data_IF_442411352975
#
_entry.id   IF_442411352975
#
_cell.length_a   1.000
_cell.length_b   1.000
_cell.length_c   1.000
_cell.angle_alpha   90.00
_cell.angle_beta   90.00
_cell.angle_gamma   90.00
#
_symmetry.space_group_name_H-M   'P 1'
#
loop_
_entity.id
_entity.type
_entity.pdbx_description
1 polymer ?
#
# COMPACT_ATOMS: atom_id res chain seq x y z
N UNK A 1 8.69 -14.23 -16.89
CA UNK A 1 7.64 -13.66 -16.11
C UNK A 1 7.56 -12.75 -16.56
N UNK A 2 7.11 -11.75 -17.21
CA UNK A 2 7.30 -10.06 -17.90
C UNK A 2 6.67 -9.32 -16.33
N UNK A 3 7.76 -8.57 -15.81
CA UNK A 3 7.40 -7.70 -14.83
C UNK A 3 6.74 -6.66 -15.23
N UNK A 4 5.42 -6.71 -14.80
CA UNK A 4 4.62 -5.45 -14.84
C UNK A 4 5.39 -4.06 -13.92
N UNK A 5 6.30 -3.34 -14.47
CA UNK A 5 6.43 -2.48 -13.69
C UNK A 5 5.46 -1.39 -14.28
N UNK A 6 4.31 -0.99 -13.17
CA UNK A 6 3.60 -0.02 -13.70
C UNK A 6 4.04 1.17 -13.24
N UNK A 7 3.73 1.69 -14.57
CA UNK A 7 4.25 3.34 -14.73
C UNK A 7 3.45 4.22 -13.79
N UNK A 8 4.56 5.02 -12.85
CA UNK A 8 3.81 6.15 -11.89
C UNK A 8 2.80 6.87 -12.92
N UNK A 9 1.71 7.40 -12.35
CA UNK A 9 1.18 8.29 -13.80
C UNK A 9 1.08 9.73 -12.55
N UNK A 10 1.39 11.29 -12.63
CA UNK A 10 1.26 12.17 -12.20
C UNK A 10 0.02 13.09 -12.94
N UNK A 11 -1.23 12.54 -12.69
CA UNK A 11 -2.61 13.15 -13.15
C UNK A 11 -2.59 14.20 -12.51
N UNK A 12 -3.36 14.92 -12.56
CA UNK A 12 -3.64 16.36 -11.85
C UNK A 12 -5.02 17.09 -12.91
N UNK A 13 -5.90 17.27 -11.83
CA UNK A 13 -7.16 17.40 -12.38
C UNK A 13 -6.89 19.15 -12.50
N UNK A 14 -7.13 19.71 -13.88
CA UNK A 14 -6.93 21.36 -14.77
C UNK A 14 -7.92 22.33 -13.69
N UNK A 15 -8.84 21.90 -13.47
CA UNK A 15 -10.06 23.11 -12.61
C UNK A 15 -9.57 22.48 -11.47
N UNK A 16 -9.08 21.94 -10.75
CA UNK A 16 -8.89 22.47 -9.17
C UNK A 16 -7.99 22.90 -8.55
N UNK A 17 -8.18 24.32 -8.32
CA UNK A 17 -7.74 25.71 -8.07
C UNK A 17 -7.16 25.53 -6.70
N UNK A 18 -8.11 25.04 -5.73
CA UNK A 18 -7.15 25.39 -3.95
C UNK A 18 -8.18 24.39 -3.29
N UNK A 19 -6.90 24.08 -2.78
CA UNK A 19 -7.41 22.70 -1.53
C UNK A 19 -6.87 23.43 -0.47
N UNK A 20 -7.92 23.46 0.68
CA UNK A 20 -7.26 23.81 1.99
C UNK A 20 -6.10 23.23 2.74
N UNK A 21 -5.06 23.86 3.63
CA UNK A 21 -3.90 22.98 3.50
C UNK A 21 -4.26 21.46 4.06
N UNK A 22 -5.05 21.22 5.27
CA UNK A 22 -5.28 19.84 5.64
C UNK A 22 -5.67 18.94 4.95
N UNK A 23 -6.18 19.25 3.97
CA UNK A 23 -6.62 18.38 2.51
C UNK A 23 -5.70 18.55 1.83
N UNK A 24 -4.79 19.26 1.74
CA UNK A 24 -3.22 19.20 0.77
C UNK A 24 -2.38 18.03 1.66
N UNK A 25 -2.29 18.30 2.80
CA UNK A 25 -1.42 17.37 3.64
C UNK A 25 -2.39 15.65 3.87
N UNK A 26 -3.25 15.43 3.77
CA UNK A 26 -3.91 14.11 3.66
C UNK A 26 -3.78 13.71 2.19
N UNK A 27 -3.66 14.21 1.38
CA UNK A 27 -3.74 13.87 -0.40
C UNK A 27 -2.20 13.13 0.12
N UNK A 28 -1.18 14.59 -0.07
CA UNK A 28 0.29 14.01 0.28
C UNK A 28 0.60 12.43 0.73
N UNK A 29 0.02 12.18 1.80
CA UNK A 29 0.26 10.68 2.41
C UNK A 29 0.34 9.88 1.26
N UNK A 30 -1.37 9.78 0.86
CA UNK A 30 -1.63 9.09 -0.43
C UNK A 30 -0.97 8.90 -1.76
N UNK A 31 0.19 10.23 -1.99
CA UNK A 31 0.20 10.33 -3.46
C UNK A 31 1.11 9.41 -4.26
N UNK A 32 2.02 8.39 -3.37
CA UNK A 32 2.53 7.28 -3.98
C UNK A 32 1.45 6.16 -4.72
N UNK A 33 0.45 5.89 -3.72
CA UNK A 33 -0.64 5.35 -3.80
C UNK A 33 -1.47 5.67 -4.93
N UNK A 34 -2.04 6.79 -4.90
CA UNK A 34 -2.73 7.64 -6.27
C UNK A 34 -2.06 7.45 -7.59
N UNK A 35 -0.33 7.73 -7.64
CA UNK A 35 0.22 8.03 -8.91
C UNK A 35 0.59 6.38 -9.56
N UNK A 36 0.43 5.20 -8.39
CA UNK A 36 0.50 3.86 -8.88
C UNK A 36 -1.32 3.61 -9.47
N UNK A 37 -2.04 3.64 -8.90
CA UNK A 37 -3.50 3.75 -9.84
C UNK A 37 -3.78 4.67 -10.82
N UNK A 38 -3.39 5.98 -10.89
CA UNK A 38 -3.83 7.02 -11.57
C UNK A 38 -4.46 7.71 -11.13
N UNK A 39 -4.82 8.03 -10.10
CA UNK A 39 -5.97 8.85 -9.35
C UNK A 39 -5.15 10.34 -9.62
N UNK A 40 -5.94 11.19 -9.66
CA UNK A 40 -5.40 13.17 -9.43
C UNK A 40 -4.42 13.11 -8.27
N UNK A 41 -3.78 13.97 -8.34
CA UNK A 41 -3.28 13.94 -6.73
C UNK A 41 -3.16 15.64 -6.32
N UNK A 42 -3.78 16.29 -7.00
CA UNK A 42 -4.17 17.50 -6.61
C UNK A 42 -5.89 17.92 -6.03
N UNK A 43 -6.67 16.78 -5.85
CA UNK A 43 -7.83 16.83 -5.94
C UNK A 43 -8.17 15.88 -4.77
N UNK A 44 -9.34 15.72 -4.29
CA UNK A 44 -10.38 15.00 -3.11
C UNK A 44 -10.96 13.86 -4.03
N UNK A 45 -11.46 14.12 -5.33
CA UNK A 45 -11.70 13.28 -6.64
C UNK A 45 -10.82 12.06 -6.75
N UNK A 46 -10.79 11.11 -7.53
CA UNK A 46 -9.94 10.31 -8.06
C UNK A 46 -9.59 10.72 -9.81
N UNK A 47 -10.52 10.68 -10.36
CA UNK A 47 -10.68 11.22 -11.84
C UNK A 47 -10.58 9.93 -12.45
N UNK A 48 -11.10 8.83 -11.69
CA UNK A 48 -11.49 7.53 -12.47
C UNK A 48 -13.05 7.26 -12.50
N UNK A 49 -13.37 6.40 -13.69
CA UNK A 49 -14.66 6.54 -13.62
C UNK A 49 -15.56 5.67 -12.39
N UNK A 50 -16.23 5.70 -11.76
CA UNK A 50 -16.99 4.74 -10.92
C UNK A 50 -16.64 3.23 -10.76
N UNK A 51 -17.52 2.71 -12.09
CA UNK A 51 -17.18 1.30 -12.34
C UNK A 51 -15.66 0.82 -12.16
N UNK A 52 -14.72 1.54 -12.63
CA UNK A 52 -13.51 1.20 -13.21
C UNK A 52 -13.13 1.39 -11.33
N UNK A 53 -13.40 2.28 -10.51
CA UNK A 53 -13.16 2.34 -8.85
C UNK A 53 -14.06 1.05 -8.32
N UNK A 54 -15.31 0.88 -8.95
CA UNK A 54 -16.03 0.03 -8.05
C UNK A 54 -15.21 -1.68 -8.31
N UNK A 55 -14.69 -2.07 -9.49
CA UNK A 55 -14.65 -3.17 -9.66
C UNK A 55 -13.12 -3.29 -8.99
N UNK A 56 -11.88 -2.41 -9.07
CA UNK A 56 -11.04 -2.17 -8.41
C UNK A 56 -10.56 -2.34 -6.89
N UNK A 57 -11.76 -2.05 -5.86
CA UNK A 57 -12.52 -2.13 -4.85
C UNK A 57 -12.23 -3.62 -4.65
N UNK A 58 -14.05 -4.00 -4.98
CA UNK A 58 -13.98 -5.68 -5.24
C UNK A 58 -13.10 -6.53 -5.70
N UNK A 59 -11.96 -6.64 -6.60
CA UNK A 59 -11.21 -7.57 -6.86
C UNK A 59 -10.26 -7.45 -6.14
N UNK A 60 -9.51 -6.12 -5.58
CA UNK A 60 -8.38 -6.38 -4.84
C UNK A 60 -8.16 -6.29 -3.32
N UNK A 61 -9.89 -5.57 -2.85
CA UNK A 61 -10.22 -5.30 -1.53
C UNK A 61 -11.11 -5.77 -1.15
N UNK A 62 -12.05 -6.63 -1.76
CA UNK A 62 -13.09 -7.04 -1.54
C UNK A 62 -14.47 -6.03 -1.06
N UNK A 63 -14.02 -4.84 -1.56
CA UNK A 63 -14.60 -3.90 -0.68
C UNK A 63 -16.12 -3.42 -1.52
N UNK A 64 -17.67 -3.57 -1.22
CA UNK A 64 -17.86 -3.11 -2.42
C UNK A 64 -19.39 -2.34 -1.88
N UNK A 65 -19.05 -1.90 -0.83
CA UNK A 65 -20.44 -1.36 -0.26
C UNK A 65 -19.83 -0.21 1.20
N UNK A 66 -20.47 0.30 1.83
CA UNK A 66 -20.05 1.29 3.20
C UNK A 66 -19.51 0.60 4.32
N UNK A 67 -20.61 -0.79 4.15
CA UNK A 67 -19.93 -1.86 5.67
C UNK A 67 -18.37 -2.13 5.11
N UNK A 68 -18.60 -2.88 4.53
CA UNK A 68 -16.72 -3.36 3.73
C UNK A 68 -16.02 -2.34 3.84
N UNK A 69 -16.12 -1.12 3.04
CA UNK A 69 -15.64 0.06 3.34
C UNK A 69 -14.92 0.26 5.10
N UNK A 70 -16.02 0.43 5.62
CA UNK A 70 -15.27 0.77 7.35
C UNK A 70 -14.65 -0.30 7.44
N UNK A 71 -14.93 -1.75 7.71
CA UNK A 71 -14.16 -2.66 8.21
C UNK A 71 -12.69 -2.40 7.60
N UNK A 72 -12.36 -2.32 6.26
CA UNK A 72 -11.31 -1.91 5.15
C UNK A 72 -10.43 -1.24 6.29
N UNK A 73 -10.98 0.23 6.30
CA UNK A 73 -10.16 1.20 6.50
C UNK A 73 -9.79 1.04 8.35
N UNK A 74 -10.79 0.16 9.25
CA UNK A 74 -10.29 -0.05 10.65
C UNK A 74 -9.49 -1.11 10.36
N UNK A 75 -9.21 -2.18 9.35
CA UNK A 75 -8.48 -2.89 9.31
C UNK A 75 -6.99 -2.52 9.36
N UNK A 76 -6.82 -1.54 7.93
CA UNK A 76 -5.68 -0.64 7.86
C UNK A 76 -5.23 -0.18 8.52
N UNK A 77 -5.84 1.06 9.92
CA UNK A 77 -5.43 1.71 10.74
C UNK A 77 -4.76 0.68 11.57
N UNK A 78 -5.46 0.14 12.15
CA UNK A 78 -5.50 -0.71 13.38
C UNK A 78 -4.28 -2.04 13.46
N UNK A 79 -4.13 -2.55 11.99
CA UNK A 79 -3.60 -3.82 11.73
C UNK A 79 -2.47 -3.52 10.57
N UNK A 80 -3.15 -2.78 9.58
CA UNK A 80 -2.79 -3.32 8.24
C UNK A 80 -2.01 -4.00 7.98
N UNK A 81 -0.84 -3.88 6.62
CA UNK A 81 0.42 -4.84 6.17
C UNK A 81 1.34 -4.46 7.13
N UNK A 82 1.51 -3.86 7.77
CA UNK A 82 2.34 -3.47 9.10
C UNK A 82 2.28 -4.91 10.03
N UNK A 83 1.45 -5.56 10.34
CA UNK A 83 1.43 -6.81 11.17
C UNK A 83 1.83 -7.82 10.47
N UNK A 84 1.96 -8.06 9.38
CA UNK A 84 2.51 -9.20 8.40
C UNK A 84 4.25 -8.60 8.41
N UNK A 85 4.43 -7.16 8.47
CA UNK A 85 5.75 -7.36 8.02
C UNK A 85 6.81 -7.17 9.38
N UNK A 86 5.54 -6.74 10.62
CA UNK A 86 6.15 -7.00 12.35
C UNK A 86 6.88 -8.64 12.30
N UNK A 87 6.11 -8.97 11.97
CA UNK A 87 6.18 -10.81 12.35
C UNK A 87 7.46 -11.40 11.03
N UNK A 88 7.57 -10.62 9.70
CA UNK A 88 8.70 -11.16 8.89
C UNK A 88 9.95 -10.02 8.96
N UNK A 89 10.03 -9.25 9.81
CA UNK A 89 11.41 -8.42 9.76
C UNK A 89 12.22 -9.13 10.38
N UNK A 90 11.89 -9.91 11.86
CA UNK A 90 12.88 -10.91 12.84
C UNK A 90 13.96 -12.00 11.89
N UNK A 91 12.89 -12.53 11.14
CA UNK A 91 13.17 -13.48 10.28
C UNK A 91 13.76 -13.24 8.71
N UNK A 92 13.77 -12.23 8.57
CA UNK A 92 14.58 -11.53 7.32
C UNK A 92 16.17 -11.13 8.11
N UNK A 93 16.21 -10.59 9.47
CA UNK A 93 17.23 -10.56 9.82
C UNK A 93 18.30 -11.19 9.94
N UNK A 94 17.41 -12.87 10.36
CA UNK A 94 18.00 -13.86 11.57
C UNK A 94 18.63 -14.91 9.85
N UNK A 95 18.04 -14.77 8.67
CA UNK A 95 18.30 -15.51 7.38
C UNK A 95 19.25 -15.03 6.61
N UNK A 96 19.88 -16.12 6.20
CA UNK A 96 21.36 -16.07 5.24
C UNK A 96 20.94 -16.11 3.90
N UNK A 97 19.87 -16.82 3.38
CA UNK A 97 19.21 -17.02 2.47
C UNK A 97 18.05 -16.96 1.74
N UNK A 98 17.44 -16.58 0.55
CA UNK A 98 16.38 -16.62 0.17
C UNK A 98 15.21 -17.25 0.61
N UNK A 99 15.72 -18.70 0.44
CA UNK A 99 15.22 -19.85 0.19
C UNK A 99 14.95 -20.41 1.56
N UNK A 100 15.84 -20.32 2.24
CA UNK A 100 15.31 -20.06 3.99
C UNK A 100 14.52 -19.49 4.63
N UNK A 101 14.20 -18.03 4.06
CA UNK A 101 13.79 -17.55 4.76
C UNK A 101 12.20 -17.13 3.90
N UNK A 102 12.21 -17.63 2.65
CA UNK A 102 10.54 -18.00 1.96
C UNK A 102 10.06 -19.31 3.11
N UNK A 103 10.74 -20.38 2.75
CA UNK A 103 10.47 -21.81 3.80
C UNK A 103 9.84 -21.22 5.15
N UNK A 104 10.57 -20.39 5.89
CA UNK A 104 9.67 -20.01 7.44
C UNK A 104 8.77 -19.23 7.11
N UNK A 105 8.92 -18.03 6.06
CA UNK A 105 7.06 -17.71 5.69
C UNK A 105 6.23 -18.23 5.27
N UNK A 106 6.56 -19.26 4.85
CA UNK A 106 5.40 -20.06 4.08
C UNK A 106 4.96 -21.09 5.24
N UNK A 107 5.92 -21.22 6.36
CA UNK A 107 5.07 -21.87 7.03
C UNK A 107 4.20 -21.12 8.23
N UNK A 108 5.05 -20.17 8.69
CA UNK A 108 4.37 -19.27 9.37
C UNK A 108 3.02 -18.73 9.03
N UNK A 109 2.88 -18.25 7.29
CA UNK A 109 1.74 -17.84 7.23
C UNK A 109 1.06 -18.98 6.33
N UNK A 110 0.94 -20.31 6.49
CA UNK A 110 0.41 -21.66 6.24
C UNK A 110 0.00 -21.53 4.47
N UNK A 111 1.45 -20.90 3.83
CA UNK A 111 1.45 -21.28 2.82
C UNK A 111 0.57 -20.12 1.37
N UNK A 112 0.04 -18.89 2.25
CA UNK A 112 -0.40 -18.13 1.59
C UNK A 112 0.16 -17.28 0.59
N UNK A 113 0.09 -17.55 -1.07
CA UNK A 113 0.93 -16.81 -1.53
C UNK A 113 0.95 -15.24 -1.67
N UNK A 114 -0.01 -14.31 -1.22
CA UNK A 114 0.45 -13.15 -0.89
C UNK A 114 1.52 -12.84 0.65
N UNK A 115 1.64 -13.43 1.20
CA UNK A 115 2.47 -13.15 2.28
C UNK A 115 3.79 -13.80 1.83
N UNK A 116 4.30 -14.93 1.14
CA UNK A 116 5.43 -15.08 0.24
C UNK A 116 5.80 -14.21 -0.63
N UNK A 117 4.66 -14.03 -1.47
CA UNK A 117 5.07 -12.83 -2.70
C UNK A 117 5.89 -11.53 -1.47
N UNK A 118 4.60 -10.94 -0.27
CA UNK A 118 5.63 -10.02 0.34
C UNK A 118 6.79 -10.09 0.80
N UNK A 119 7.53 -11.44 1.53
CA UNK A 119 8.77 -11.64 1.55
C UNK A 119 9.32 -11.59 0.68
N UNK A 120 9.33 -12.03 -0.43
CA UNK A 120 10.43 -12.36 -1.35
C UNK A 120 10.85 -10.72 -1.81
N UNK A 121 9.26 -9.28 -1.89
CA UNK A 121 9.86 -8.40 -1.83
C UNK A 121 10.39 -8.03 -1.13
N UNK A 122 10.07 -8.43 -0.02
CA UNK A 122 10.95 -7.76 1.30
C UNK A 122 12.49 -8.15 1.32
N UNK A 123 12.73 -9.69 1.18
CA UNK A 123 13.97 -9.75 1.13
C UNK A 123 15.04 -9.72 -0.05
N UNK A 124 14.28 -9.17 -1.28
CA UNK A 124 15.17 -8.29 -2.64
C UNK A 124 15.58 -6.56 -1.91
N UNK A 125 14.26 -6.30 -1.09
CA UNK A 125 15.19 -5.01 -1.04
C UNK A 125 15.91 -5.47 0.02
N UNK A 126 16.32 -5.69 0.54
CA UNK A 126 17.44 -6.03 1.93
C UNK A 126 18.93 -6.38 0.72
N UNK A 127 18.63 -7.34 -0.41
CA UNK A 127 19.67 -7.57 -1.39
C UNK A 127 20.08 -5.98 -1.66
N UNK A 128 18.87 -5.18 -2.69
CA UNK A 128 19.35 -4.00 -3.26
C UNK A 128 20.08 -2.98 -2.18
N UNK A 129 19.57 -2.53 -1.15
CA UNK A 129 20.46 -2.08 0.26
C UNK A 129 21.78 -2.78 0.33
N UNK A 130 22.00 -3.68 0.74
CA UNK A 130 23.00 -4.24 0.83
C UNK A 130 24.31 -4.05 -0.35
N UNK A 131 23.56 -4.43 -1.81
CA UNK A 131 24.43 -4.20 -2.61
C UNK A 131 25.20 -2.82 -2.54
N UNK A 132 24.55 -1.45 -1.94
CA UNK A 132 24.64 -0.24 -2.52
C UNK A 132 25.67 0.44 -1.51
N UNK A 133 25.81 -0.73 -0.01
CA UNK A 133 26.42 -0.10 0.87
C UNK A 133 26.20 1.00 1.71
N UNK A 134 24.99 1.24 1.37
CA UNK A 134 24.50 2.12 2.09
C UNK A 134 24.42 1.80 3.40
N UNK A 135 23.97 2.58 4.83
CA UNK A 135 24.25 2.26 6.63
C UNK A 135 22.94 1.78 6.72
N UNK A 136 22.82 0.47 6.72
CA UNK A 136 21.40 0.37 6.88
C UNK A 136 21.22 0.87 8.36
N UNK A 137 19.54 1.79 8.54
CA UNK A 137 18.89 2.10 9.43
C UNK A 137 18.35 1.37 9.80
N UNK A 138 18.08 -0.03 9.34
CA UNK A 138 17.33 -0.88 8.98
C UNK A 138 15.89 -1.36 10.05
N UNK A 139 16.11 -1.53 11.07
CA UNK A 139 15.96 -1.80 12.36
C UNK A 139 14.72 -0.77 12.51
N UNK A 140 15.07 0.41 12.60
CA UNK A 140 14.09 1.72 13.18
C UNK A 140 13.33 1.89 12.44
N UNK A 141 13.67 1.68 10.55
CA UNK A 141 13.22 2.54 9.64
C UNK A 141 12.19 0.87 9.27
N UNK A 142 12.44 -0.35 9.36
CA UNK A 142 11.80 -0.95 9.04
C UNK A 142 10.61 -1.35 10.27
N UNK A 143 10.41 -1.10 11.30
CA UNK A 143 9.91 -0.96 11.95
C UNK A 143 8.82 0.36 12.38
N UNK A 144 9.55 1.34 11.43
CA UNK A 144 8.60 2.56 11.31
C UNK A 144 8.11 2.85 10.03
N UNK A 145 8.37 2.14 9.00
CA UNK A 145 8.16 2.10 7.40
C UNK A 145 7.05 2.02 6.91
N UNK A 146 6.15 1.06 7.78
CA UNK A 146 5.70 0.35 7.13
C UNK A 146 3.68 1.15 7.57
N UNK A 147 3.89 1.71 8.61
CA UNK A 147 2.75 2.51 8.71
C UNK A 147 2.38 3.37 7.69
N UNK A 148 3.25 3.86 7.57
CA UNK A 148 3.27 5.23 6.17
C UNK A 148 2.53 4.18 4.83
N UNK A 149 2.75 3.23 4.72
CA UNK A 149 1.83 2.56 3.31
C UNK A 149 0.59 2.46 3.95
N UNK A 150 0.14 2.06 4.80
CA UNK A 150 -0.83 1.47 5.34
C UNK A 150 -2.04 3.00 5.47
N UNK A 151 -1.38 4.09 5.89
CA UNK A 151 -2.03 4.88 5.38
C UNK A 151 -1.99 5.82 4.30
N UNK A 152 -1.44 5.46 3.19
CA UNK A 152 -1.04 5.79 2.40
C UNK A 152 -2.36 5.34 0.94
N UNK A 153 -2.71 3.88 1.47
CA UNK A 153 -4.13 2.88 1.54
C UNK A 153 -5.16 3.64 1.69
N UNK A 154 -5.18 3.69 3.22
CA UNK A 154 -6.73 4.33 3.32
C UNK A 154 -6.76 5.56 2.88
N UNK A 155 -5.83 6.52 2.33
CA UNK A 155 -6.07 8.06 1.69
C UNK A 155 -6.88 7.28 0.05
N UNK A 156 -6.03 6.85 -0.40
CA UNK A 156 -6.48 5.93 -1.74
C UNK A 156 -8.12 5.38 -1.89
N UNK A 157 -8.09 4.50 -0.71
CA UNK A 157 -9.10 3.54 -0.70
C UNK A 157 -10.60 5.15 -0.44
N UNK A 158 -10.52 5.31 0.11
CA UNK A 158 -11.66 6.69 1.21
C UNK A 158 -11.53 7.08 -0.31
N UNK A 159 -10.85 7.79 -1.18
CA UNK A 159 -11.21 9.07 -2.19
C UNK A 159 -11.90 7.95 -3.00
N UNK A 160 -11.35 6.31 -3.20
CA UNK A 160 -12.41 5.52 -4.44
C UNK A 160 -13.42 5.13 -3.87
N UNK A 161 -13.53 4.76 -2.60
CA UNK A 161 -14.96 4.60 -2.18
C UNK A 161 -16.31 5.94 -1.91
N UNK A 162 -15.14 6.94 -1.83
CA UNK A 162 -16.33 8.05 -2.00
C UNK A 162 -16.89 8.47 -3.39
N UNK A 163 -16.27 8.15 -4.26
CA UNK A 163 -16.62 8.22 -5.52
C UNK A 163 -17.25 7.25 -6.15
N UNK A 164 -17.17 6.13 -5.73
CA UNK A 164 -17.93 4.85 -5.80
C UNK A 164 -19.81 5.18 -5.48
N UNK A 165 -19.64 6.09 -4.40
CA UNK A 165 -20.83 6.80 -3.29
C UNK A 165 -20.80 5.82 -1.79
N UNK A 166 -20.25 4.60 -1.67
CA UNK A 166 -19.86 4.25 -0.13
C UNK A 166 -20.24 4.93 0.65
N UNK A 167 -18.95 5.48 0.78
CA UNK A 167 -18.93 6.91 1.61
C UNK A 167 -19.74 8.14 1.22
N UNK A 168 -20.00 8.76 2.48
CA UNK A 168 -20.58 10.28 2.54
C UNK A 168 -19.23 11.02 3.24
N UNK A 169 -18.89 12.54 2.84
CA UNK A 169 -18.29 13.67 3.31
C UNK A 169 -18.24 13.73 4.97
#
# INVERSE_FOLDING_TARGET
MKSHTKNLRFNHNPLNLILGTRKKQGLRIGYMEAALDGFYLNCMETGVHPEKLSKLLSDKFHCTDAISSCQLFLFLINEGDRASYSIMVPYLLSTENLNQFENTIRERFYGVDRFIQQGRNLYKFKEYIEERGEPIVWITDLERGVIGWDMAQVVGLARAAKDCGYITK
#
